data_IF_881590757934
#
_entry.id   IF_881590757934
#
_cell.length_a   1.000
_cell.length_b   1.000
_cell.length_c   1.000
_cell.angle_alpha   90.00
_cell.angle_beta   90.00
_cell.angle_gamma   90.00
#
_symmetry.space_group_name_H-M   'P 1'
#
loop_
_entity.id
_entity.type
_entity.pdbx_description
1 polymer ?
#
# COMPACT_ATOMS: atom_id res chain seq x y z
N UNK A 1 -19.58 -12.63 -4.02
CA UNK A 1 -18.42 -12.53 -3.84
C UNK A 1 -18.19 -12.03 -5.06
N UNK A 2 -18.38 -12.15 -6.60
CA UNK A 2 -18.26 -11.27 -7.39
C UNK A 2 -17.95 -9.30 -7.21
N UNK A 3 -19.50 -9.40 -6.65
CA UNK A 3 -19.46 -7.86 -5.99
C UNK A 3 -18.32 -7.47 -4.86
N UNK A 4 -17.94 -8.11 -4.40
CA UNK A 4 -16.84 -7.97 -3.24
C UNK A 4 -15.64 -7.60 -4.10
N UNK A 5 -15.05 -8.63 -4.95
CA UNK A 5 -14.17 -9.07 -5.41
C UNK A 5 -13.49 -8.19 -6.77
N UNK A 6 -14.75 -7.78 -7.55
CA UNK A 6 -14.67 -7.23 -8.76
C UNK A 6 -14.06 -5.46 -8.53
N UNK A 7 -14.78 -4.93 -7.81
CA UNK A 7 -14.47 -3.41 -7.67
C UNK A 7 -13.05 -3.31 -7.26
N UNK A 8 -12.23 -4.04 -5.90
CA UNK A 8 -10.77 -4.22 -5.98
C UNK A 8 -10.11 -4.70 -6.74
N UNK A 9 -10.26 -5.71 -7.59
CA UNK A 9 -8.97 -6.38 -9.04
C UNK A 9 -9.27 -5.41 -9.76
N UNK A 10 -10.62 -4.50 -10.44
CA UNK A 10 -10.62 -3.26 -10.80
C UNK A 10 -9.51 -1.99 -10.53
N UNK A 11 -9.73 -1.93 -9.42
CA UNK A 11 -8.72 -0.46 -8.81
C UNK A 11 -7.74 -1.10 -8.99
N UNK A 12 -6.83 -2.27 -8.29
CA UNK A 12 -5.88 -2.72 -8.26
C UNK A 12 -4.66 -2.79 -10.15
N UNK A 13 -5.82 -3.55 -11.17
CA UNK A 13 -5.40 -3.09 -12.54
C UNK A 13 -5.39 -2.17 -13.33
N UNK A 14 -6.08 -1.33 -12.72
CA UNK A 14 -6.60 0.26 -13.66
C UNK A 14 -5.20 0.88 -13.23
N UNK A 15 -5.01 1.17 -12.14
CA UNK A 15 -3.74 2.24 -10.97
C UNK A 15 -1.91 1.76 -11.77
N UNK A 16 -1.46 0.71 -11.64
CA UNK A 16 0.07 -0.21 -12.82
C UNK A 16 -0.31 0.39 -13.74
N UNK A 17 -1.35 0.81 -14.45
CA UNK A 17 -1.07 1.32 -16.00
C UNK A 17 -0.27 2.90 -15.68
N UNK A 18 -0.17 3.19 -14.84
CA UNK A 18 0.43 5.01 -14.84
C UNK A 18 1.68 5.06 -13.66
N UNK A 19 2.00 3.85 -13.51
CA UNK A 19 3.23 4.05 -12.20
C UNK A 19 4.01 2.34 -12.57
N UNK A 20 5.48 3.42 -12.27
CA UNK A 20 6.49 2.32 -12.56
C UNK A 20 6.31 0.97 -11.51
N UNK A 21 6.75 -0.04 -12.50
CA UNK A 21 6.63 -1.77 -11.65
C UNK A 21 7.00 -1.19 -9.97
N UNK A 22 8.03 -0.72 -9.85
CA UNK A 22 8.58 -0.48 -8.47
C UNK A 22 7.68 -0.04 -7.44
N UNK A 23 7.40 1.18 -7.79
CA UNK A 23 6.34 1.56 -7.11
C UNK A 23 5.13 1.46 -6.94
N UNK A 24 4.50 0.52 -7.90
CA UNK A 24 3.13 -0.38 -7.63
C UNK A 24 3.64 -1.81 -6.69
N UNK A 25 4.64 -2.29 -7.16
CA UNK A 25 5.21 -3.10 -5.96
C UNK A 25 5.14 -2.74 -4.90
N UNK A 26 5.88 -1.54 -4.42
CA UNK A 26 5.44 -1.28 -3.15
C UNK A 26 4.03 -0.86 -2.14
N UNK A 27 3.61 0.01 -3.01
CA UNK A 27 2.02 0.49 -2.84
C UNK A 27 1.10 -0.96 -2.58
N UNK A 28 1.28 -1.90 -3.59
CA UNK A 28 0.79 -3.25 -2.73
C UNK A 28 1.02 -4.10 -1.59
N UNK A 29 2.49 -3.81 -1.43
CA UNK A 29 2.33 -3.73 0.10
C UNK A 29 1.74 -3.82 1.38
N UNK A 30 0.90 -2.62 0.61
CA UNK A 30 0.51 -1.74 2.23
C UNK A 30 -0.95 -2.36 2.72
N UNK A 31 -1.27 -3.67 1.70
CA UNK A 31 -2.66 -4.44 1.81
C UNK A 31 -2.02 -5.31 3.42
N UNK A 32 -1.08 -5.12 3.88
CA UNK A 32 -0.54 -5.87 5.00
C UNK A 32 -1.04 -4.82 5.87
N UNK A 33 -0.74 -3.24 5.73
CA UNK A 33 -1.43 -2.94 6.95
C UNK A 33 -3.14 -2.86 7.61
N UNK A 34 -3.62 -3.07 6.41
CA UNK A 34 -5.29 -3.54 6.07
C UNK A 34 -5.44 -4.33 7.03
N UNK A 35 -4.72 -5.70 6.48
CA UNK A 35 -4.90 -7.08 6.88
C UNK A 35 -4.41 -6.86 8.15
N UNK A 36 -3.89 -6.79 8.76
CA UNK A 36 -2.84 -6.64 10.62
C UNK A 36 -3.86 -5.91 11.26
N UNK A 37 -4.44 -4.65 11.04
CA UNK A 37 -5.17 -3.94 12.01
C UNK A 37 -6.98 -4.65 11.51
N UNK A 38 -7.17 -5.77 10.42
CA UNK A 38 -8.45 -6.28 10.59
C UNK A 38 -8.09 -7.18 11.36
N UNK A 39 -7.00 -7.98 11.50
CA UNK A 39 -6.98 -9.00 12.25
C UNK A 39 -7.22 -9.14 13.83
N UNK A 40 -6.29 -7.90 14.14
CA UNK A 40 -6.72 -7.18 15.30
C UNK A 40 -8.24 -6.79 15.74
N UNK A 41 -9.11 -5.97 14.70
CA UNK A 41 -9.66 -5.57 15.37
C UNK A 41 -11.29 -7.23 15.29
N UNK A 42 -11.33 -8.06 14.01
CA UNK A 42 -12.04 -8.60 13.19
C UNK A 42 -11.67 -9.96 13.98
N UNK A 43 -10.66 -10.70 14.04
CA UNK A 43 -10.33 -11.57 14.79
C UNK A 43 -9.94 -11.69 16.27
N UNK A 44 -9.65 -10.72 16.94
CA UNK A 44 -9.16 -10.69 18.28
C UNK A 44 -7.88 -11.32 18.99
N UNK A 45 -7.16 -11.21 17.44
CA UNK A 45 -5.67 -11.39 17.82
C UNK A 45 -4.41 -10.60 18.76
N UNK A 46 -3.96 -10.71 19.20
CA UNK A 46 -2.73 -9.95 19.94
C UNK A 46 -2.13 -8.82 19.17
N UNK A 47 -2.08 -7.89 18.68
CA UNK A 47 -1.51 -6.90 18.09
C UNK A 47 -0.79 -5.98 19.47
N UNK A 48 0.84 -6.07 18.98
CA UNK A 48 1.76 -5.57 19.71
C UNK A 48 2.21 -4.60 19.01
N UNK A 49 3.31 -3.98 19.82
CA UNK A 49 4.62 -3.21 19.59
C UNK A 49 5.24 -3.96 18.01
N UNK A 50 6.05 -5.34 17.94
CA UNK A 50 6.47 -5.64 17.16
C UNK A 50 5.02 -5.58 15.69
N UNK A 51 4.44 -5.68 15.95
CA UNK A 51 3.46 -5.89 14.47
C UNK A 51 3.45 -4.00 13.90
N UNK A 52 2.78 -2.81 15.26
CA UNK A 52 2.79 -1.81 14.78
C UNK A 52 4.63 -1.14 14.45
N UNK A 53 5.08 -1.92 14.60
CA UNK A 53 6.64 -1.11 13.92
C UNK A 53 6.71 -1.60 12.61
N UNK A 54 6.34 -2.74 12.43
CA UNK A 54 6.64 -3.17 10.88
C UNK A 54 5.38 -2.63 9.98
N UNK A 55 4.49 -2.34 10.45
CA UNK A 55 3.09 -1.82 9.98
C UNK A 55 3.64 -0.22 9.44
N UNK A 56 4.26 0.11 10.57
CA UNK A 56 4.66 2.04 10.36
C UNK A 56 5.75 1.56 9.30
N UNK A 57 6.72 0.62 9.26
CA UNK A 57 7.98 0.74 8.08
C UNK A 57 7.49 0.47 7.26
N UNK A 58 6.54 -0.59 6.79
CA UNK A 58 6.15 -0.94 5.60
C UNK A 58 5.51 0.01 4.54
N UNK A 59 4.30 0.84 5.82
CA UNK A 59 3.85 2.43 4.92
C UNK A 59 4.51 3.61 5.05
N UNK A 60 5.70 3.86 5.45
CA UNK A 60 6.76 4.46 5.30
C UNK A 60 7.47 4.83 3.94
N UNK A 61 7.95 3.01 3.92
CA UNK A 61 8.55 2.55 2.54
C UNK A 61 7.88 3.21 1.51
N UNK A 62 6.43 2.34 1.32
CA UNK A 62 5.28 2.86 0.41
C UNK A 62 5.02 3.90 -0.02
N UNK A 63 5.41 5.09 0.75
CA UNK A 63 4.63 6.36 0.45
C UNK A 63 6.02 7.44 0.12
N UNK A 64 7.48 6.99 0.41
CA UNK A 64 8.48 7.49 0.81
C UNK A 64 8.89 7.66 -0.96
N UNK A 65 8.73 6.63 -1.97
CA UNK A 65 9.32 6.44 -2.93
C UNK A 65 7.98 6.96 -4.26
N UNK A 66 7.16 6.93 -3.97
CA UNK A 66 6.00 7.92 -4.82
C UNK A 66 6.21 9.32 -4.32
N UNK A 67 6.51 9.61 -3.46
CA UNK A 67 6.65 11.32 -3.10
C UNK A 67 8.19 11.27 -3.61
N UNK A 68 9.50 10.41 -3.27
CA UNK A 68 10.41 11.29 -4.34
C UNK A 68 10.08 11.33 -5.68
N UNK A 69 9.60 10.74 -6.11
CA UNK A 69 9.12 10.41 -7.94
C UNK A 69 8.32 11.43 -8.23
N UNK A 70 7.19 11.89 -7.09
CA UNK A 70 6.87 13.13 -7.61
C UNK A 70 7.73 14.56 -7.58
N UNK A 71 8.54 14.35 -6.35
CA UNK A 71 9.79 15.26 -6.35
C UNK A 71 10.39 15.68 -7.33
N UNK A 72 10.76 14.05 -8.20
CA UNK A 72 11.76 14.23 -9.07
C UNK A 72 11.22 15.29 -10.70
N UNK A 73 9.74 14.68 -10.54
CA UNK A 73 8.95 15.19 -11.75
C UNK A 73 8.37 16.82 -11.50
N UNK A 74 8.56 16.89 -10.17
CA UNK A 74 8.38 18.89 -9.89
C UNK A 74 9.77 19.61 -10.21
N UNK A 75 10.83 18.62 -9.75
CA UNK A 75 12.60 19.47 -9.96
C UNK A 75 12.70 19.37 -11.37
N UNK A 76 12.20 18.83 -12.32
CA UNK A 76 12.74 19.08 -13.87
C UNK A 76 11.49 18.88 -14.78
N UNK A 77 10.41 19.76 -15.04
CA UNK A 77 9.17 19.75 -15.71
C UNK A 77 10.25 20.09 -16.99
N UNK A 78 9.85 19.44 -17.97
CA UNK A 78 10.36 19.03 -19.31
C UNK A 78 9.31 19.82 -20.23
#
# INVERSE_FOLDING_TARGET
MALLVLPGTYASLWGPKYLSPGVVGLLFMTEIVVGAISVALLAGEPFGIRELTGILLIAGASMLEPILALNHVRANPR
#
